data_IF_373488269210
#
_entry.id   IF_373488269210
#
_cell.length_a   1.000
_cell.length_b   1.000
_cell.length_c   1.000
_cell.angle_alpha   90.00
_cell.angle_beta   90.00
_cell.angle_gamma   90.00
#
_symmetry.space_group_name_H-M   'P 1'
#
loop_
_entity.id
_entity.type
_entity.pdbx_description
1 polymer ?
#
# COMPACT_ATOMS: atom_id res chain seq x y z
N UNK A 1 24.62 0.97 23.25
CA UNK A 1 23.88 2.21 22.21
C UNK A 1 24.67 3.21 22.39
N UNK A 2 25.45 3.47 21.30
CA UNK A 2 25.68 5.12 20.98
C UNK A 2 25.24 6.17 21.54
N UNK A 3 25.36 7.23 21.90
CA UNK A 3 24.79 8.69 21.91
C UNK A 3 24.04 9.62 20.71
N UNK A 4 24.72 8.79 19.58
CA UNK A 4 23.59 8.85 18.36
C UNK A 4 22.61 7.86 17.84
N UNK A 5 22.66 7.00 18.29
CA UNK A 5 21.39 5.83 18.74
C UNK A 5 20.25 6.29 19.60
N UNK A 6 20.71 6.63 20.64
CA UNK A 6 20.23 7.04 21.59
C UNK A 6 19.42 8.34 21.20
N UNK A 7 19.55 9.69 20.80
CA UNK A 7 18.95 10.20 20.02
C UNK A 7 18.38 10.12 19.08
N UNK A 8 18.63 8.83 18.26
CA UNK A 8 17.62 8.26 16.93
C UNK A 8 16.53 7.92 17.51
N UNK A 9 16.72 7.26 18.37
CA UNK A 9 15.40 6.35 19.21
C UNK A 9 14.75 7.46 20.07
N UNK A 10 14.61 8.29 20.54
CA UNK A 10 14.32 9.08 21.46
C UNK A 10 13.66 10.20 20.37
N UNK A 11 14.52 10.31 18.93
CA UNK A 11 13.26 11.24 18.19
C UNK A 11 12.62 10.35 17.81
N UNK A 12 12.78 8.95 17.28
CA UNK A 12 11.36 7.85 16.70
C UNK A 12 10.33 8.11 17.79
N UNK A 13 10.53 7.74 18.90
CA UNK A 13 9.56 7.74 20.27
C UNK A 13 8.73 9.45 19.85
N UNK A 14 9.54 10.65 19.87
CA UNK A 14 8.54 11.84 19.97
C UNK A 14 7.89 11.89 18.65
N UNK A 15 8.45 11.71 17.58
CA UNK A 15 7.67 11.06 16.42
C UNK A 15 6.30 10.60 16.54
N UNK A 16 6.38 9.16 16.79
CA UNK A 16 5.40 8.64 17.15
C UNK A 16 4.06 9.26 18.20
N UNK A 17 4.53 10.26 18.90
CA UNK A 17 4.15 10.59 20.18
C UNK A 17 3.08 11.64 19.67
N UNK A 18 4.20 12.91 18.88
CA UNK A 18 3.47 13.80 18.36
C UNK A 18 2.96 13.46 16.94
N UNK A 19 2.63 12.51 15.98
CA UNK A 19 1.33 12.48 15.00
C UNK A 19 0.41 11.57 15.85
N UNK A 20 0.57 10.98 17.05
CA UNK A 20 -1.09 10.42 17.63
C UNK A 20 -1.70 11.78 18.57
N UNK A 21 -0.39 12.84 18.91
CA UNK A 21 -0.91 13.92 19.71
C UNK A 21 -1.69 14.84 18.53
N UNK A 22 -1.56 14.91 17.41
CA UNK A 22 -2.01 15.91 16.43
C UNK A 22 -2.90 15.26 15.53
N UNK A 23 -3.12 13.78 15.08
CA UNK A 23 -3.82 13.47 14.74
C UNK A 23 -5.51 13.74 15.73
N UNK A 24 -5.34 13.84 17.11
CA UNK A 24 -6.29 14.30 17.52
C UNK A 24 -7.66 13.02 18.08
N UNK A 25 -7.00 11.53 17.33
CA UNK A 25 -7.72 10.62 17.21
C UNK A 25 -7.31 9.40 18.55
N UNK A 26 -8.44 8.97 18.78
CA UNK A 26 -7.82 7.62 19.85
C UNK A 26 -7.41 6.61 18.94
N UNK A 27 -6.41 5.93 19.85
CA UNK A 27 -6.09 4.81 19.29
C UNK A 27 -5.36 4.59 17.78
N UNK A 28 -4.71 5.59 17.79
CA UNK A 28 -4.06 5.48 16.12
C UNK A 28 -2.66 4.95 16.27
N UNK A 29 -3.02 3.70 15.15
CA UNK A 29 -1.52 3.00 15.38
C UNK A 29 -0.35 3.98 14.59
N UNK A 30 0.71 4.38 14.58
CA UNK A 30 1.94 4.60 13.93
C UNK A 30 2.91 3.75 14.25
N UNK A 31 3.47 2.71 12.68
CA UNK A 31 4.69 2.42 12.66
C UNK A 31 5.39 3.03 11.55
N UNK A 32 6.35 2.76 11.66
CA UNK A 32 7.62 3.03 10.94
C UNK A 32 7.82 2.07 9.25
N UNK A 33 7.63 2.55 7.73
CA UNK A 33 7.67 2.08 6.87
C UNK A 33 7.98 3.18 5.27
N UNK A 34 8.50 2.78 4.24
CA UNK A 34 7.87 3.52 2.98
C UNK A 34 8.81 5.00 3.45
N UNK A 35 8.97 5.17 2.03
CA UNK A 35 9.70 6.47 1.37
C UNK A 35 8.45 7.63 1.79
N UNK A 36 7.57 7.82 1.88
CA UNK A 36 6.67 8.86 1.90
C UNK A 36 5.40 7.90 3.08
N UNK A 37 4.74 8.90 3.92
CA UNK A 37 3.53 8.74 5.21
C UNK A 37 2.77 8.48 4.32
N UNK A 38 2.22 7.17 4.90
CA UNK A 38 0.58 6.77 4.44
C UNK A 38 -0.19 6.82 5.53
N UNK A 39 -1.76 6.84 5.24
CA UNK A 39 -2.99 6.64 5.88
C UNK A 39 -3.81 5.80 5.61
N UNK A 40 -4.21 4.63 6.19
CA UNK A 40 -5.55 3.59 6.17
C UNK A 40 -6.08 3.77 7.60
N UNK A 41 -7.52 3.54 7.38
CA UNK A 41 -8.18 3.70 8.25
C UNK A 41 -7.63 4.90 9.71
N UNK A 42 -7.13 4.00 10.84
CA UNK A 42 -6.62 4.58 12.02
C UNK A 42 -4.87 3.75 12.04
N UNK A 43 -4.70 3.62 11.21
CA UNK A 43 -3.11 3.23 11.01
C UNK A 43 -2.11 4.46 10.05
N UNK A 44 -1.47 4.76 10.71
CA UNK A 44 -0.44 6.00 9.96
C UNK A 44 0.68 5.33 10.07
N UNK A 45 1.18 5.00 8.60
CA UNK A 45 2.56 4.82 8.38
C UNK A 45 3.58 5.61 8.25
N UNK A 46 4.39 6.09 8.39
CA UNK A 46 5.37 7.37 8.63
C UNK A 46 6.89 6.73 8.24
N UNK A 47 7.83 7.63 7.32
CA UNK A 47 9.12 7.13 6.94
C UNK A 47 10.12 7.18 7.89
N UNK A 48 10.81 6.12 7.96
CA UNK A 48 12.29 6.57 8.87
C UNK A 48 12.69 7.27 9.17
N UNK A 49 12.98 8.25 10.32
CA UNK A 49 14.33 9.36 10.24
C UNK A 49 15.48 8.38 9.64
N UNK A 50 16.54 9.74 9.23
CA UNK A 50 17.52 9.62 9.01
C UNK A 50 18.43 8.71 9.84
N UNK A 51 19.71 8.51 9.24
CA UNK A 51 20.78 7.64 10.86
C UNK A 51 21.13 9.01 11.44
N UNK A 52 21.55 10.60 10.64
CA UNK A 52 21.82 11.32 11.13
C UNK A 52 20.88 12.32 11.25
N UNK A 53 20.45 13.00 12.22
CA UNK A 53 19.45 13.83 12.71
C UNK A 53 20.31 15.30 12.50
N UNK A 54 20.06 16.07 11.40
CA UNK A 54 20.05 17.05 11.41
C UNK A 54 19.21 17.72 11.48
N UNK A 55 19.05 19.47 11.10
CA UNK A 55 17.84 19.93 11.71
C UNK A 55 16.78 20.09 10.27
N UNK A 56 17.36 19.61 8.91
CA UNK A 56 16.80 19.46 7.35
C UNK A 56 16.03 18.01 7.83
N UNK A 57 16.66 17.08 7.86
CA UNK A 57 16.24 16.05 7.97
C UNK A 57 15.28 15.46 8.91
N UNK A 58 15.43 16.41 10.64
CA UNK A 58 14.38 16.61 11.23
C UNK A 58 12.96 17.10 10.87
N UNK A 59 13.38 17.93 10.56
CA UNK A 59 12.15 19.14 9.61
C UNK A 59 11.24 17.78 8.53
N UNK A 60 12.13 17.84 7.83
CA UNK A 60 11.32 16.49 6.64
C UNK A 60 10.51 15.43 7.16
N UNK A 61 10.84 14.34 8.49
CA UNK A 61 10.76 13.72 9.27
C UNK A 61 9.65 14.20 9.58
N UNK A 62 9.84 15.46 10.43
CA UNK A 62 8.13 16.05 11.28
C UNK A 62 7.50 16.60 10.30
N UNK A 63 7.65 16.93 8.98
CA UNK A 63 6.80 16.84 8.01
C UNK A 63 5.92 15.71 7.58
N UNK A 64 6.37 14.60 7.09
CA UNK A 64 5.92 13.55 6.56
C UNK A 64 4.91 12.79 7.70
N UNK A 65 5.23 13.18 8.94
CA UNK A 65 4.88 12.86 10.18
C UNK A 65 3.59 13.79 10.62
N UNK A 66 3.63 14.94 10.14
CA UNK A 66 2.58 15.94 10.72
C UNK A 66 1.24 15.79 9.33
N UNK A 67 1.78 15.57 8.25
CA UNK A 67 1.56 15.58 6.79
C UNK A 67 0.33 13.98 7.23
N UNK A 68 0.42 12.84 7.93
CA UNK A 68 -0.19 12.29 7.85
C UNK A 68 -1.22 12.13 9.20
N UNK A 69 -0.38 12.34 10.67
CA UNK A 69 -1.90 13.47 11.40
C UNK A 69 -3.10 14.12 10.91
N UNK A 70 -2.73 15.17 10.25
CA UNK A 70 -3.84 16.17 9.77
C UNK A 70 -4.41 15.23 9.05
N UNK A 71 -3.78 14.03 7.88
CA UNK A 71 -4.91 13.38 7.12
C UNK A 71 -5.96 12.68 8.54
N UNK A 72 -5.33 12.24 9.25
CA UNK A 72 -5.83 11.39 9.76
C UNK A 72 -6.97 11.92 11.05
N UNK A 73 -6.77 12.98 11.10
CA UNK A 73 -7.86 14.17 11.74
C UNK A 73 -8.60 14.76 10.96
N UNK A 74 -8.60 15.13 10.07
CA UNK A 74 -9.37 16.16 8.59
C UNK A 74 -9.75 15.26 7.24
N UNK A 75 -9.63 14.27 7.27
CA UNK A 75 -10.02 13.50 5.86
C UNK A 75 -10.63 12.49 6.17
N UNK A 76 -12.41 12.46 5.55
CA UNK A 76 -13.17 11.11 5.60
C UNK A 76 -13.21 10.50 4.46
N UNK A 77 -12.19 9.17 4.34
CA UNK A 77 -12.39 8.55 3.23
C UNK A 77 -13.32 7.95 2.65
N UNK A 78 -14.71 7.89 3.36
CA UNK A 78 -15.93 7.44 2.55
C UNK A 78 -16.24 8.95 2.02
N UNK A 79 -16.03 10.18 2.36
CA UNK A 79 -16.83 11.15 1.78
C UNK A 79 -15.97 11.43 0.12
N UNK A 80 -14.46 11.23 0.82
CA UNK A 80 -13.61 11.77 -0.38
C UNK A 80 -13.75 10.93 -1.26
N UNK A 81 -14.31 9.57 -1.23
CA UNK A 81 -14.23 8.46 -2.12
C UNK A 81 -15.61 8.62 -3.45
N UNK A 82 -16.55 9.26 -2.79
CA UNK A 82 -18.04 9.44 -3.14
C UNK A 82 -18.03 11.02 -3.98
N UNK A 83 -17.24 11.47 -3.50
CA UNK A 83 -16.80 12.48 -4.36
C UNK A 83 -15.74 12.38 -5.49
N UNK A 84 -15.10 11.46 -5.69
CA UNK A 84 -13.82 11.45 -6.61
C UNK A 84 -14.20 11.13 -7.90
N UNK A 85 -13.67 12.15 -8.84
CA UNK A 85 -13.88 11.61 -10.23
C UNK A 85 -13.61 10.41 -11.11
N UNK A 86 -14.14 10.86 -12.26
CA UNK A 86 -13.63 9.45 -13.45
C UNK A 86 -12.50 9.27 -13.38
N UNK A 87 -11.95 10.73 -14.47
CA UNK A 87 -11.05 10.32 -15.12
C UNK A 87 -9.56 10.51 -14.14
N UNK A 88 -8.69 9.32 -13.99
CA UNK A 88 -7.30 9.33 -13.79
C UNK A 88 -6.69 10.81 -13.03
N UNK A 89 -6.72 12.11 -14.07
CA UNK A 89 -5.89 13.04 -14.19
C UNK A 89 -6.85 14.01 -12.99
N UNK A 90 -8.20 13.91 -13.42
CA UNK A 90 -8.86 14.50 -12.38
C UNK A 90 -8.99 13.90 -11.37
N UNK A 91 -8.82 12.65 -11.05
CA UNK A 91 -8.76 12.11 -9.64
C UNK A 91 -7.56 12.61 -8.86
N UNK A 92 -6.32 12.41 -9.95
CA UNK A 92 -4.75 13.09 -9.19
C UNK A 92 -5.16 14.82 -8.86
N UNK A 93 -5.60 15.72 -9.40
CA UNK A 93 -6.10 17.17 -9.22
C UNK A 93 -6.97 16.86 -8.02
N UNK A 94 -8.09 16.37 -8.05
CA UNK A 94 -8.98 16.24 -7.12
C UNK A 94 -8.04 15.87 -5.30
N UNK A 95 -7.77 14.69 -5.64
CA UNK A 95 -6.50 14.29 -4.42
C UNK A 95 -5.54 15.24 -4.13
N UNK A 96 -4.86 16.36 -4.76
CA UNK A 96 -3.78 16.92 -4.75
C UNK A 96 -4.78 18.30 -3.96
N UNK A 97 -5.87 18.55 -4.50
CA UNK A 97 -6.12 19.63 -4.08
C UNK A 97 -6.71 19.76 -2.47
N UNK A 98 -7.40 17.99 -2.24
CA UNK A 98 -8.06 17.10 -0.90
C UNK A 98 -6.52 17.48 0.55
N UNK A 99 -5.42 17.02 -0.40
CA UNK A 99 -4.20 17.30 0.53
C UNK A 99 -3.58 18.54 1.05
N UNK A 100 -4.13 19.78 0.24
CA UNK A 100 -3.64 20.69 0.33
C UNK A 100 -4.52 21.38 1.12
N UNK A 101 -5.85 21.28 1.32
CA UNK A 101 -6.61 21.66 1.74
C UNK A 101 -6.52 21.03 3.57
N UNK A 102 -6.15 20.21 3.51
CA UNK A 102 -5.96 19.21 4.95
C UNK A 102 -4.51 19.83 5.33
N UNK A 103 -3.11 20.03 4.78
CA UNK A 103 -2.26 20.18 5.21
C UNK A 103 -2.91 21.97 5.57
N UNK A 104 -3.37 22.59 4.77
CA UNK A 104 -3.65 24.07 5.37
C UNK A 104 -4.16 24.35 6.44
N UNK A 105 -4.92 23.25 6.95
CA UNK A 105 -6.30 23.45 8.05
C UNK A 105 -4.67 23.50 9.53
N UNK A 106 -3.88 22.62 9.28
CA UNK A 106 -2.71 22.62 10.25
C UNK A 106 -1.75 23.56 10.45
N UNK A 107 -1.72 23.90 8.88
CA UNK A 107 0.00 25.03 8.60
C UNK A 107 -0.87 26.27 9.28
N UNK A 108 -1.90 27.23 9.04
CA UNK A 108 -2.55 28.00 9.82
C UNK A 108 -3.43 27.83 11.24
N UNK A 109 -3.06 26.96 11.61
CA UNK A 109 -3.39 26.83 12.98
C UNK A 109 -2.11 26.74 13.75
N UNK A 110 -0.88 25.91 13.56
CA UNK A 110 0.52 25.78 13.83
C UNK A 110 1.45 26.03 12.59
N UNK A 111 1.97 27.41 13.25
CA UNK A 111 3.30 27.93 12.27
C UNK A 111 4.12 26.83 12.31
N UNK A 112 4.76 25.75 12.96
CA UNK A 112 5.83 24.61 13.41
C UNK A 112 5.47 23.90 11.88
N UNK A 113 4.00 23.31 12.28
CA UNK A 113 3.81 22.44 11.48
C UNK A 113 3.59 22.93 9.98
N UNK A 114 3.32 23.70 9.76
CA UNK A 114 3.58 24.14 8.33
C UNK A 114 4.86 24.49 7.36
N UNK A 115 6.53 24.74 8.68
CA UNK A 115 7.43 24.78 8.17
C UNK A 115 8.14 23.21 8.11
N UNK A 116 7.51 22.46 9.00
CA UNK A 116 7.41 20.78 8.89
C UNK A 116 6.75 20.34 7.46
N UNK A 117 6.02 20.51 6.70
CA UNK A 117 4.75 20.76 5.57
C UNK A 117 6.10 21.05 4.54
N UNK A 118 6.36 22.27 4.75
CA UNK A 118 7.00 23.18 3.78
C UNK A 118 8.21 21.90 3.42
N UNK A 119 9.09 21.76 4.28
CA UNK A 119 10.14 20.50 4.27
C UNK A 119 10.06 19.43 3.39
N UNK A 120 8.69 19.01 3.89
CA UNK A 120 8.91 17.60 3.13
C UNK A 120 8.06 17.98 1.60
N UNK A 121 8.03 18.96 1.57
CA UNK A 121 6.95 19.15 0.20
C UNK A 121 8.45 19.34 -0.92
N UNK A 122 9.50 20.20 -0.04
CA UNK A 122 10.32 21.10 -0.93
C UNK A 122 11.12 19.09 -1.38
N UNK A 123 11.41 18.33 -0.63
CA UNK A 123 12.12 16.96 -1.01
C UNK A 123 11.27 16.49 -1.50
N UNK A 124 9.49 16.02 -1.44
CA UNK A 124 9.04 15.08 -2.53
C UNK A 124 8.88 16.51 -3.70
N UNK A 125 9.16 17.57 -4.10
CA UNK A 125 9.50 18.18 -5.48
C UNK A 125 10.78 17.28 -5.90
N UNK A 126 11.63 17.90 -5.44
CA UNK A 126 12.97 16.87 -5.55
C UNK A 126 13.31 15.60 -6.10
N UNK A 127 12.43 14.62 -4.94
CA UNK A 127 12.25 13.14 -5.86
C UNK A 127 11.83 13.18 -6.68
N UNK A 128 11.09 13.57 -7.37
CA UNK A 128 9.79 13.45 -8.32
C UNK A 128 10.82 14.06 -9.68
N UNK A 129 11.65 15.18 -9.42
CA UNK A 129 12.59 15.64 -10.06
C UNK A 129 11.92 16.50 -10.70
N UNK A 130 10.69 17.52 -10.55
CA UNK A 130 9.75 18.43 -10.43
C UNK A 130 10.63 19.66 -10.63
N UNK A 131 12.00 20.29 -9.71
CA UNK A 131 12.66 20.90 -10.12
C UNK A 131 13.81 21.14 -11.12
N UNK A 132 13.80 20.17 -11.78
CA UNK A 132 14.33 20.45 -12.73
C UNK A 132 13.54 19.67 -14.55
N UNK A 133 12.51 20.11 -14.42
CA UNK A 133 11.35 19.78 -15.40
C UNK A 133 11.91 21.31 -16.40
N UNK A 134 12.60 20.40 -17.59
CA UNK A 134 12.08 21.52 -18.72
C UNK A 134 11.18 22.16 -19.42
N UNK A 135 11.24 23.60 -19.58
CA UNK A 135 10.26 24.30 -20.20
C UNK A 135 8.95 24.13 -20.99
N UNK A 136 9.63 22.98 -21.44
CA UNK A 136 9.05 22.92 -22.45
C UNK A 136 8.07 21.45 -22.47
N UNK A 137 8.75 21.05 -21.21
CA UNK A 137 7.80 19.57 -20.90
C UNK A 137 6.49 19.97 -19.84
N UNK A 138 5.25 18.94 -20.05
CA UNK A 138 4.05 18.86 -19.25
C UNK A 138 4.46 18.86 -17.95
N UNK A 139 4.60 19.62 -16.88
CA UNK A 139 4.23 19.64 -15.48
C UNK A 139 3.03 18.97 -15.43
N UNK A 140 3.06 18.21 -14.31
CA UNK A 140 1.94 17.44 -13.69
C UNK A 140 0.65 18.60 -12.75
N UNK A 141 -0.32 19.12 -13.89
CA UNK A 141 -1.65 20.04 -13.36
C UNK A 141 -1.74 19.96 -11.70
N UNK A 142 -2.27 18.27 -11.38
CA UNK A 142 -2.44 18.30 -10.13
C UNK A 142 -1.52 19.10 -8.72
N UNK A 143 0.16 19.05 -9.32
CA UNK A 143 0.90 19.34 -8.37
C UNK A 143 0.94 21.21 -8.46
N UNK A 144 0.95 21.81 -9.38
CA UNK A 144 0.70 22.99 -10.26
C UNK A 144 -0.59 23.28 -9.53
N UNK A 145 -1.63 22.80 -9.72
CA UNK A 145 -2.75 23.57 -8.90
C UNK A 145 -2.63 23.43 -7.73
N UNK A 146 -2.64 22.24 -6.77
CA UNK A 146 -2.26 21.87 -5.12
C UNK A 146 -1.35 23.09 -5.10
N UNK A 147 -0.02 23.05 -5.54
CA UNK A 147 0.72 24.73 -5.07
C UNK A 147 -0.22 26.10 -4.88
N UNK A 148 -0.56 26.41 -6.04
CA UNK A 148 -1.21 27.28 -6.06
C UNK A 148 -2.23 28.14 -5.38
N UNK A 149 -2.99 26.51 -4.75
CA UNK A 149 -4.47 26.30 -3.82
C UNK A 149 -3.34 26.92 -2.47
N UNK A 150 -1.84 26.07 -2.27
CA UNK A 150 -1.76 26.10 -1.07
C UNK A 150 -1.33 27.32 -0.51
N UNK A 151 -0.82 28.23 -1.56
CA UNK A 151 -0.60 29.61 -1.58
C UNK A 151 -1.41 30.68 -1.13
N UNK A 152 -2.49 30.49 -1.68
CA UNK A 152 -4.16 31.20 -1.43
C UNK A 152 -4.50 30.79 -0.18
N UNK A 153 -4.41 29.57 0.27
CA UNK A 153 -5.50 29.13 1.64
C UNK A 153 -3.93 29.44 3.23
N UNK A 154 -2.51 29.41 2.67
CA UNK A 154 -1.85 29.62 3.70
C UNK A 154 -1.48 30.76 3.58
N UNK A 155 -1.42 31.59 2.44
CA UNK A 155 -0.71 32.91 2.81
C UNK A 155 1.11 32.82 2.41
N UNK A 156 1.26 31.25 2.89
CA UNK A 156 2.91 31.02 2.24
C UNK A 156 3.40 30.94 1.46
N UNK A 157 4.71 31.15 0.82
CA UNK A 157 4.96 31.29 -0.26
C UNK A 157 5.53 29.63 -0.40
N UNK A 158 5.77 28.96 -1.89
CA UNK A 158 6.12 28.07 -2.51
C UNK A 158 7.54 27.50 -2.32
N UNK A 159 7.61 26.27 -2.13
CA UNK A 159 9.00 26.18 -1.97
C UNK A 159 10.15 26.43 -2.82
N UNK A 160 11.44 26.67 -2.89
CA UNK A 160 12.03 26.69 -3.62
C UNK A 160 12.56 25.76 -4.81
N UNK A 161 12.15 24.48 -4.41
CA UNK A 161 12.28 23.55 -5.67
C UNK A 161 10.96 23.80 -6.61
N UNK A 162 9.73 24.32 -6.17
CA UNK A 162 8.71 24.59 -7.41
C UNK A 162 8.62 25.80 -8.16
N UNK A 163 9.39 26.02 -7.93
CA UNK A 163 9.73 28.03 -8.41
C UNK A 163 9.92 27.81 -9.99
N UNK A 164 11.17 26.81 -9.95
CA UNK A 164 10.78 26.79 -11.88
C UNK A 164 9.41 26.53 -12.68
N UNK A 165 8.98 25.04 -11.91
CA UNK A 165 7.64 25.00 -12.44
C UNK A 165 6.32 25.73 -11.93
N UNK A 166 5.95 26.59 -11.49
CA UNK A 166 4.82 27.64 -11.36
C UNK A 166 5.67 28.83 -12.28
N UNK A 167 6.63 29.16 -12.33
CA UNK A 167 6.91 30.16 -13.52
C UNK A 167 7.03 29.85 -14.74
N UNK A 168 6.57 28.32 -15.36
CA UNK A 168 6.49 27.95 -16.46
C UNK A 168 5.33 27.57 -16.95
N UNK A 169 4.10 27.01 -15.99
CA UNK A 169 2.59 26.33 -15.82
C UNK A 169 2.27 27.19 -15.25
N UNK A 170 2.39 27.96 -14.08
CA UNK A 170 1.44 28.18 -13.35
C UNK A 170 0.40 29.10 -13.81
N UNK A 171 0.49 30.47 -14.52
CA UNK A 171 -0.05 30.95 -15.77
C UNK A 171 -1.14 30.54 -16.48
N UNK A 172 -1.11 29.37 -17.00
CA UNK A 172 -1.90 28.60 -17.85
C UNK A 172 -3.31 28.04 -16.65
N UNK A 173 -2.38 27.40 -15.76
CA UNK A 173 -3.62 27.14 -14.30
C UNK A 173 -4.23 27.79 -14.34
N UNK A 174 -3.80 29.09 -13.78
CA UNK A 174 -4.18 30.30 -13.42
C UNK A 174 -5.17 31.13 -14.47
N UNK A 175 -4.83 30.82 -15.74
CA UNK A 175 -5.81 31.36 -16.92
C UNK A 175 -7.45 30.22 -17.15
N UNK A 176 -7.10 29.31 -17.11
CA UNK A 176 -8.05 28.24 -16.60
C UNK A 176 -8.91 28.47 -15.41
N UNK A 177 -8.47 28.49 -14.06
CA UNK A 177 -8.73 27.83 -13.13
C UNK A 177 -9.07 28.80 -11.85
N UNK A 178 -8.05 29.60 -11.82
CA UNK A 178 -7.82 31.36 -11.10
C UNK A 178 -8.85 31.31 -10.43
N UNK A 179 -9.76 31.43 -10.85
CA UNK A 179 -11.12 32.54 -10.49
C UNK A 179 -11.78 31.01 -9.36
N UNK A 180 -12.09 29.39 -9.97
CA UNK A 180 -11.90 28.58 -9.07
C UNK A 180 -11.53 28.59 -8.11
N UNK A 181 -10.10 28.44 -8.17
CA UNK A 181 -9.41 28.43 -7.06
C UNK A 181 -9.39 29.43 -5.76
N UNK A 182 -9.15 30.63 -6.41
CA UNK A 182 -9.69 31.87 -5.36
C UNK A 182 -11.02 31.58 -4.66
N UNK A 183 -12.15 30.75 -5.56
CA UNK A 183 -13.81 30.34 -4.56
C UNK A 183 -13.36 29.37 -3.94
N UNK A 184 -12.20 28.62 -4.17
CA UNK A 184 -12.23 27.35 -3.74
C UNK A 184 -11.32 27.63 -2.03
N UNK A 185 -10.17 28.43 -2.41
CA UNK A 185 -9.76 29.01 -1.03
C UNK A 185 -9.74 30.32 0.26
N UNK A 186 -11.33 30.54 -0.55
CA UNK A 186 -12.58 31.53 0.33
C UNK A 186 -13.58 30.69 0.74
N UNK A 187 -13.24 29.51 0.88
CA UNK A 187 -14.68 28.74 1.60
C UNK A 187 -14.60 28.89 2.97
N UNK A 188 -15.57 28.75 3.60
CA UNK A 188 -16.19 29.47 4.28
C UNK A 188 -15.47 28.57 5.85
N UNK A 189 -15.45 27.28 5.44
CA UNK A 189 -15.22 26.36 6.40
C UNK A 189 -14.18 25.35 5.62
N UNK A 190 -13.16 25.24 6.08
CA UNK A 190 -12.34 24.32 5.46
C UNK A 190 -12.18 22.73 6.26
N UNK A 191 -12.87 23.03 6.95
CA UNK A 191 -13.25 21.54 8.06
C UNK A 191 -14.52 20.98 7.53
N UNK A 192 -15.30 21.73 6.90
CA UNK A 192 -16.56 20.95 5.62
C UNK A 192 -15.83 19.99 4.27
N UNK A 193 -15.23 18.97 4.42
CA UNK A 193 -14.76 18.66 3.45
C UNK A 193 -15.37 18.25 2.33
N UNK A 194 -17.27 18.35 2.21
CA UNK A 194 -18.34 17.76 1.00
C UNK A 194 -18.34 19.40 0.68
N UNK A 195 -18.58 20.60 1.17
CA UNK A 195 -18.75 21.66 0.79
C UNK A 195 -16.60 21.89 -0.33
N UNK A 196 -15.81 21.14 0.27
CA UNK A 196 -14.82 21.57 -0.34
C UNK A 196 -14.53 20.86 -1.41
N UNK A 197 -15.16 19.54 -1.47
CA UNK A 197 -14.97 18.79 -2.19
C UNK A 197 -16.16 19.04 -3.91
N UNK A 198 -16.78 19.92 -3.45
CA UNK A 198 -17.92 20.09 -4.53
C UNK A 198 -17.55 21.63 -5.26
N UNK A 199 -16.50 22.07 -4.56
CA UNK A 199 -15.90 23.67 -5.41
C UNK A 199 -14.42 22.80 -6.00
N UNK A 200 -14.08 22.11 -5.39
CA UNK A 200 -12.79 21.08 -6.08
C UNK A 200 -13.27 20.57 -7.34
N UNK A 201 -14.01 19.86 -7.30
CA UNK A 201 -15.31 19.49 -8.99
C UNK A 201 -14.83 20.72 -9.42
N UNK A 202 -15.51 21.86 -9.38
CA UNK A 202 -15.56 22.96 -10.43
C UNK A 202 -14.03 23.22 -10.62
N UNK A 203 -13.28 23.26 -9.93
CA UNK A 203 -11.60 23.33 -10.26
C UNK A 203 -11.34 22.50 -11.65
N UNK A 204 -11.20 21.18 -11.06
CA UNK A 204 -11.15 20.11 -12.32
C UNK A 204 -12.37 20.67 -13.55
N UNK A 205 -13.32 20.71 -13.32
CA UNK A 205 -14.04 21.61 -14.87
C UNK A 205 -13.37 22.64 -15.78
N UNK A 206 -13.04 23.34 -14.97
CA UNK A 206 -12.18 24.65 -15.22
C UNK A 206 -11.17 24.49 -15.97
N UNK A 207 -10.59 23.13 -15.43
CA UNK A 207 -9.13 22.75 -16.03
C UNK A 207 -9.39 21.82 -17.39
N UNK A 208 -10.97 21.29 -17.88
CA UNK A 208 -10.85 20.72 -18.96
C UNK A 208 -10.91 19.26 -18.60
N UNK A 209 -10.94 18.57 -17.42
CA UNK A 209 -10.72 17.23 -16.93
C UNK A 209 -11.35 16.63 -16.54
N UNK A 210 -12.89 17.00 -16.63
CA UNK A 210 -13.72 16.48 -16.70
C UNK A 210 -14.07 15.75 -17.37
N UNK A 211 -14.59 14.48 -17.50
CA UNK A 211 -14.96 13.61 -18.74
C UNK A 211 -16.58 13.87 -18.75
N UNK A 212 -17.12 14.40 -19.54
CA UNK A 212 -18.46 14.58 -19.99
C UNK A 212 -19.33 12.95 -19.64
N UNK A 213 -19.74 12.99 -18.63
CA UNK A 213 -20.81 11.24 -18.19
C UNK A 213 -21.29 11.31 -17.25
N UNK A 214 -21.40 12.49 -16.31
CA UNK A 214 -22.81 12.90 -15.47
C UNK A 214 -23.34 14.26 -15.68
N UNK A 215 -23.91 14.55 -16.63
CA UNK A 215 -25.36 15.73 -17.01
C UNK A 215 -26.23 15.18 -16.03
N UNK A 216 -26.13 15.15 -14.71
CA UNK A 216 -27.89 15.66 -13.71
C UNK A 216 -27.87 16.92 -14.15
N UNK A 217 -28.56 16.60 -15.79
CA UNK A 217 -29.80 17.69 -15.86
C UNK A 217 -31.14 16.93 -14.67
N UNK A 218 -31.56 17.54 -14.08
CA UNK A 218 -33.09 17.67 -13.54
C UNK A 218 -34.22 17.55 -13.99
N UNK A 219 -35.25 17.32 -12.91
CA UNK A 219 -36.55 16.90 -13.57
C UNK A 219 -36.91 15.71 -14.02
N UNK A 220 -37.96 14.52 -13.54
CA UNK A 220 -39.01 15.00 -12.96
C UNK A 220 -39.52 14.10 -11.79
N UNK A 221 -40.54 14.87 -11.10
CA UNK A 221 -41.71 14.11 -9.96
C UNK A 221 -42.62 13.33 -10.59
N UNK A 222 -42.72 12.46 -9.91
CA UNK A 222 -44.02 11.60 -9.68
C UNK A 222 -44.24 10.60 -9.04
N UNK A 223 -45.34 10.97 -8.03
CA UNK A 223 -45.45 10.22 -7.26
C UNK A 223 -46.88 9.25 -7.79
N UNK A 224 -47.40 8.10 -7.34
CA UNK A 224 -48.53 7.14 -7.91
C UNK A 224 -48.51 6.12 -7.42
N UNK A 225 -48.41 5.28 -6.51
CA UNK A 225 -49.50 4.17 -6.18
C UNK A 225 -49.70 3.48 -7.12
N UNK A 226 -49.99 1.92 -7.56
CA UNK A 226 -50.81 1.24 -6.89
C UNK A 226 -50.81 -0.15 -7.77
N UNK A 227 -50.77 -1.11 -7.62
CA UNK A 227 -51.65 -2.64 -7.51
C UNK A 227 -51.33 -3.48 -8.77
N UNK A 228 -51.02 -4.91 -8.43
CA UNK A 228 -50.67 -5.90 -9.57
C UNK A 228 -52.56 -5.89 -9.56
N UNK A 229 -52.67 -6.85 -10.80
CA UNK A 229 -52.96 -8.45 -10.74
C UNK A 229 -52.08 -9.01 -12.22
N UNK A 230 -52.47 -10.62 -11.38
CA UNK A 230 -51.63 -12.01 -12.08
C UNK A 230 -52.98 -12.26 -13.59
N UNK A 231 -52.19 -12.94 -13.99
CA UNK A 231 -52.74 -14.46 -14.46
C UNK A 231 -52.64 -14.16 -16.29
N UNK A 232 -52.25 -15.73 -16.78
CA UNK A 232 -51.87 -17.00 -16.55
C UNK A 232 -51.83 -17.76 -17.38
N UNK A 233 -50.87 -18.55 -18.12
CA UNK A 233 -50.73 -19.86 -18.51
C UNK A 233 -50.41 -20.13 -20.27
N UNK A 234 -49.72 -21.52 -20.20
CA UNK A 234 -49.30 -22.44 -21.63
C UNK A 234 -48.81 -22.37 -22.69
N UNK A 235 -47.38 -22.62 -22.27
CA UNK A 235 -47.39 -24.00 -22.77
C UNK A 235 -47.36 -24.26 -23.95
N UNK A 236 -46.00 -25.09 -24.64
CA UNK A 236 -46.06 -25.88 -25.37
C UNK A 236 -44.17 -26.08 -25.33
N UNK A 237 -43.89 -27.09 -25.07
CA UNK A 237 -42.26 -28.14 -25.01
C UNK A 237 -41.67 -28.45 -25.99
N UNK A 238 -40.59 -28.40 -26.24
CA UNK A 238 -39.34 -29.72 -26.62
C UNK A 238 -38.52 -29.46 -26.69
N UNK A 239 -37.14 -29.40 -26.27
CA UNK A 239 -36.01 -30.07 -26.53
C UNK A 239 -35.20 -29.98 -27.93
N UNK A 240 -33.80 -29.68 -27.72
CA UNK A 240 -32.76 -30.18 -27.03
C UNK A 240 -31.01 -29.49 -27.66
N UNK A 241 -30.38 -29.77 -26.56
CA UNK A 241 -28.84 -29.40 -26.91
C UNK A 241 -28.43 -27.85 -27.24
N UNK A 242 -27.08 -27.51 -26.14
CA UNK A 242 -26.02 -26.98 -26.46
C UNK A 242 -25.36 -26.06 -25.85
N UNK A 243 -25.45 -26.26 -24.71
CA UNK A 243 -24.51 -25.86 -23.60
C UNK A 243 -23.35 -24.32 -23.86
N UNK A 244 -23.45 -23.57 -23.00
CA UNK A 244 -22.52 -22.84 -22.09
C UNK A 244 -23.12 -21.23 -22.25
N UNK A 245 -23.61 -20.90 -20.55
CA UNK A 245 -23.43 -19.37 -20.33
C UNK A 245 -22.56 -19.86 -19.03
N UNK A 246 -22.07 -18.72 -18.38
CA UNK A 246 -21.99 -17.08 -18.43
C UNK A 246 -20.51 -16.82 -18.13
N UNK A 247 -20.40 -15.53 -17.86
CA UNK A 247 -19.48 -14.80 -16.78
C UNK A 247 -18.64 -13.59 -17.16
N UNK A 248 -18.00 -12.91 -17.47
CA UNK A 248 -17.99 -11.44 -16.53
C UNK A 248 -16.64 -11.77 -15.70
N UNK A 249 -15.64 -11.44 -15.66
CA UNK A 249 -14.37 -10.88 -15.60
C UNK A 249 -14.38 -9.21 -14.83
N UNK A 250 -14.95 -9.19 -13.33
CA UNK A 250 -14.71 -8.64 -12.56
C UNK A 250 -13.13 -8.89 -11.91
N UNK A 251 -12.12 -8.38 -11.68
CA UNK A 251 -11.69 -7.46 -10.81
C UNK A 251 -10.86 -7.76 -10.01
N UNK A 252 -10.07 -7.31 -9.67
CA UNK A 252 -8.90 -7.46 -8.21
C UNK A 252 -8.28 -8.69 -7.88
N UNK A 253 -6.86 -8.92 -8.06
CA UNK A 253 -6.09 -7.94 -6.83
C UNK A 253 -5.82 -9.22 -5.53
N UNK A 254 -5.48 -9.33 -4.83
CA UNK A 254 -4.73 -9.03 -4.06
C UNK A 254 -3.22 -9.42 -3.66
N UNK A 255 -1.71 -8.79 -3.37
CA UNK A 255 -1.05 -8.91 -2.25
C UNK A 255 -1.60 -9.87 -1.25
N UNK A 256 -0.53 -10.49 -0.94
CA UNK A 256 -0.40 -11.02 0.53
C UNK A 256 0.57 -10.32 1.26
N UNK A 257 1.58 -10.27 2.17
CA UNK A 257 2.63 -10.33 2.76
C UNK A 257 2.04 -9.74 4.43
N UNK A 258 2.86 -10.73 5.06
CA UNK A 258 1.94 -11.73 6.21
C UNK A 258 2.09 -11.43 7.07
N UNK A 259 1.39 -11.82 8.76
CA UNK A 259 0.98 -12.40 9.46
C UNK A 259 1.34 -11.62 10.76
N UNK A 260 0.69 -11.63 11.87
CA UNK A 260 0.69 -12.19 13.26
C UNK A 260 -0.78 -12.40 13.75
N UNK A 261 -1.28 -13.34 14.27
CA UNK A 261 -2.43 -13.58 15.32
C UNK A 261 -3.35 -12.67 15.49
N UNK A 262 -4.63 -12.90 14.82
CA UNK A 262 -6.17 -12.14 15.50
C UNK A 262 -6.13 -14.15 15.34
N UNK A 263 -7.02 -14.08 16.76
CA UNK A 263 -8.25 -14.76 17.30
C UNK A 263 -9.40 -15.22 16.16
N UNK A 264 -9.00 -16.44 15.38
CA UNK A 264 -9.45 -17.11 14.55
C UNK A 264 -11.04 -16.87 15.01
N UNK A 265 -11.73 -16.21 13.99
CA UNK A 265 -13.32 -16.02 13.69
C UNK A 265 -13.26 -17.70 13.17
N UNK A 266 -13.82 -18.92 14.07
CA UNK A 266 -14.62 -20.04 13.49
C UNK A 266 -15.07 -20.06 12.44
N UNK A 267 -15.47 -18.73 11.51
CA UNK A 267 -16.36 -19.07 10.30
C UNK A 267 -15.72 -18.64 9.12
N UNK A 268 -14.74 -18.85 8.35
CA UNK A 268 -14.00 -18.67 7.66
C UNK A 268 -13.80 -19.52 7.20
N UNK A 269 -13.55 -21.06 7.66
CA UNK A 269 -13.37 -21.99 7.15
C UNK A 269 -14.10 -22.51 5.90
N UNK A 270 -14.93 -22.04 5.10
CA UNK A 270 -15.76 -22.87 4.52
C UNK A 270 -15.62 -21.49 2.62
N UNK A 271 -14.51 -21.24 2.08
CA UNK A 271 -14.11 -20.92 0.77
C UNK A 271 -12.97 -21.98 0.06
N UNK A 272 -13.10 -23.64 -0.40
CA UNK A 272 -12.51 -24.18 -0.90
C UNK A 272 -13.00 -24.08 -2.23
N UNK A 273 -11.60 -23.45 -2.92
CA UNK A 273 -12.02 -23.75 -4.48
C UNK A 273 -10.70 -23.02 -4.92
N UNK A 274 -9.47 -24.10 -4.89
CA UNK A 274 -7.83 -23.90 -5.51
C UNK A 274 -7.53 -25.04 -5.18
N UNK A 275 -7.42 -26.34 -4.55
CA UNK A 275 -6.84 -27.46 -4.33
C UNK A 275 -6.50 -27.96 -6.09
N UNK A 276 -7.65 -27.84 -6.83
CA UNK A 276 -7.89 -28.38 -8.12
C UNK A 276 -6.22 -28.14 -9.10
N UNK A 277 -6.07 -27.22 -8.70
CA UNK A 277 -5.46 -26.19 -9.92
C UNK A 277 -3.95 -26.76 -9.48
N UNK A 278 -3.84 -27.04 -8.14
CA UNK A 278 -2.26 -27.36 -7.54
C UNK A 278 -1.81 -28.68 -8.10
N UNK A 279 -2.84 -29.33 -8.06
CA UNK A 279 -2.86 -31.29 -8.41
C UNK A 279 -2.19 -31.03 -9.96
N UNK A 280 -3.24 -30.05 -10.86
CA UNK A 280 -3.06 -30.52 -12.19
C UNK A 280 -1.84 -29.58 -12.97
N UNK A 281 -0.99 -28.37 -12.03
CA UNK A 281 0.40 -27.70 -12.24
C UNK A 281 0.99 -29.04 -11.67
N UNK A 282 1.39 -29.44 -10.87
CA UNK A 282 2.17 -30.85 -10.04
C UNK A 282 2.34 -31.92 -11.50
N UNK A 283 1.07 -32.30 -11.59
CA UNK A 283 1.09 -33.36 -12.70
C UNK A 283 1.64 -32.47 -14.40
N UNK A 284 1.56 -31.65 -14.76
CA UNK A 284 2.56 -30.92 -15.76
C UNK A 284 3.49 -30.81 -15.46
N UNK A 285 4.45 -30.51 -14.55
CA UNK A 285 5.94 -30.47 -14.22
C UNK A 285 6.42 -31.49 -14.07
N UNK A 286 5.65 -32.69 -13.11
CA UNK A 286 6.02 -34.10 -13.38
C UNK A 286 6.02 -34.67 -14.86
N UNK A 287 5.14 -34.31 -16.11
CA UNK A 287 5.02 -34.38 -16.97
C UNK A 287 6.31 -34.16 -18.12
N UNK A 288 6.53 -32.65 -17.57
CA UNK A 288 7.67 -32.11 -18.12
C UNK A 288 9.52 -32.82 -17.46
N UNK A 289 9.35 -33.39 -16.58
CA UNK A 289 10.76 -33.96 -15.91
C UNK A 289 10.61 -35.70 -16.64
N UNK A 290 9.76 -35.98 -17.05
CA UNK A 290 9.71 -37.47 -17.44
C UNK A 290 10.37 -37.36 -19.27
N UNK A 291 10.43 -35.79 -19.92
CA UNK A 291 10.92 -36.25 -20.76
C UNK A 291 11.72 -35.13 -21.75
N UNK A 292 13.05 -35.14 -20.91
CA UNK A 292 14.52 -34.80 -21.48
C UNK A 292 14.52 -35.86 -22.87
N UNK A 293 14.08 -35.30 -23.55
CA UNK A 293 14.65 -36.14 -24.94
C UNK A 293 16.35 -35.68 -25.24
N UNK A 294 17.17 -36.33 -24.57
CA UNK A 294 18.33 -36.06 -24.50
C UNK A 294 19.36 -37.04 -23.27
N UNK A 295 18.46 -37.91 -22.51
CA UNK A 295 18.69 -38.87 -21.32
C UNK A 295 19.67 -39.91 -22.07
N UNK A 296 20.83 -39.66 -22.77
CA UNK A 296 21.50 -41.12 -23.64
C UNK A 296 22.18 -42.07 -22.44
N UNK A 297 21.68 -41.99 -20.89
CA UNK A 297 22.01 -43.21 -19.90
C UNK A 297 23.55 -43.27 -19.57
N UNK A 298 24.31 -42.10 -20.41
CA UNK A 298 25.54 -41.56 -19.85
C UNK A 298 25.86 -41.07 -18.50
N UNK A 299 26.41 -41.47 -17.73
CA UNK A 299 25.97 -40.72 -16.28
C UNK A 299 27.51 -39.81 -16.54
N UNK A 300 27.51 -38.83 -16.35
CA UNK A 300 28.28 -37.33 -16.29
C UNK A 300 29.75 -38.14 -15.38
N UNK A 301 30.81 -38.32 -16.32
CA UNK A 301 31.86 -38.81 -15.45
C UNK A 301 32.83 -37.14 -15.74
N UNK A 302 33.72 -36.75 -14.75
CA UNK A 302 34.59 -35.83 -14.51
C UNK A 302 36.03 -36.37 -15.40
N UNK A 303 36.28 -35.35 -16.19
CA UNK A 303 37.27 -35.64 -16.99
C UNK A 303 38.43 -35.66 -15.96
N UNK A 304 39.14 -34.31 -15.69
CA UNK A 304 39.65 -33.76 -14.57
C UNK A 304 39.42 -32.77 -13.42
N UNK A 305 39.96 -33.04 -12.68
CA UNK A 305 39.43 -32.00 -11.41
C UNK A 305 40.73 -31.19 -10.87
N UNK A 306 41.89 -31.29 -12.26
CA UNK A 306 43.45 -30.37 -11.61
C UNK A 306 43.25 -29.25 -11.48
N UNK A 307 41.95 -28.66 -12.62
CA UNK A 307 42.56 -27.47 -12.60
C UNK A 307 40.65 -26.62 -11.76
N UNK A 308 40.28 -27.12 -11.35
CA UNK A 308 39.00 -26.50 -10.31
C UNK A 308 39.44 -25.73 -9.04
N UNK A 309 38.46 -24.80 -9.16
CA UNK A 309 38.86 -24.02 -7.81
C UNK A 309 37.60 -23.44 -6.91
N UNK A 310 37.75 -23.79 -5.97
CA UNK A 310 36.77 -23.88 -4.85
C UNK A 310 37.14 -22.51 -3.99
N UNK A 311 36.30 -21.70 -4.32
CA UNK A 311 36.61 -20.14 -3.35
C UNK A 311 34.96 -19.76 -3.05
N UNK A 312 35.17 -19.08 -1.40
CA UNK A 312 33.71 -18.54 -0.80
C UNK A 312 33.75 -17.18 -1.84
N UNK A 313 31.91 -17.46 -1.75
CA UNK A 313 31.25 -15.92 -2.50
C UNK A 313 32.05 -14.34 -1.83
N UNK A 314 32.25 -14.75 -0.54
CA UNK A 314 32.97 -13.55 -0.12
C UNK A 314 34.30 -13.21 -0.47
N UNK A 315 35.35 -14.27 -1.25
CA UNK A 315 36.72 -13.70 -1.18
C UNK A 315 36.53 -13.27 -3.09
N UNK A 316 35.20 -13.70 -3.57
CA UNK A 316 35.35 -13.46 -5.59
C UNK A 316 35.18 -12.18 -5.77
N UNK A 317 35.06 -11.18 -4.47
CA UNK A 317 34.44 -9.64 -4.91
C UNK A 317 34.66 -8.39 -3.65
N UNK A 318 35.22 -7.80 -3.97
CA UNK A 318 35.96 -6.37 -2.93
C UNK A 318 34.29 -5.97 -2.75
N UNK A 319 34.47 -5.40 -1.78
CA UNK A 319 33.57 -4.45 -0.92
C UNK A 319 33.06 -3.45 -1.65
N UNK A 320 33.68 -3.08 -2.86
CA UNK A 320 33.16 -1.44 -3.29
C UNK A 320 32.61 -2.06 -4.66
N UNK A 321 32.83 -3.46 -5.13
CA UNK A 321 32.40 -3.86 -6.13
C UNK A 321 30.81 -4.91 -5.87
N UNK A 322 31.00 -5.41 -4.87
CA UNK A 322 29.54 -5.80 -4.08
C UNK A 322 28.67 -4.55 -4.32
N UNK A 323 28.97 -3.38 -3.17
CA UNK A 323 28.17 -2.32 -3.51
C UNK A 323 27.69 -1.99 -4.69
N UNK A 324 28.30 -2.08 -6.13
CA UNK A 324 28.13 -1.76 -7.51
C UNK A 324 27.10 -2.92 -7.47
N UNK A 325 27.56 -3.84 -8.08
CA UNK A 325 26.61 -4.94 -8.08
C UNK A 325 25.20 -5.01 -7.30
N UNK A 326 25.87 -4.87 -6.53
CA UNK A 326 24.10 -4.75 -5.52
C UNK A 326 22.97 -3.86 -6.19
N UNK A 327 23.51 -2.64 -5.90
CA UNK A 327 22.94 -1.52 -6.71
C UNK A 327 22.37 -1.98 -8.09
N UNK A 328 23.03 -2.37 -8.91
CA UNK A 328 22.51 -3.03 -10.40
C UNK A 328 21.55 -3.69 -9.79
N UNK A 329 21.41 -5.20 -9.11
CA UNK A 329 20.73 -5.93 -8.77
C UNK A 329 19.02 -5.57 -8.65
N UNK A 330 19.39 -4.31 -7.11
CA UNK A 330 18.12 -3.78 -7.05
C UNK A 330 17.30 -3.15 -7.88
N UNK A 331 18.31 -2.30 -9.10
CA UNK A 331 17.46 -1.36 -10.13
C UNK A 331 16.77 -2.70 -11.06
N UNK A 332 17.24 -3.90 -10.96
CA UNK A 332 16.75 -4.99 -12.20
C UNK A 332 15.53 -5.29 -11.46
N UNK A 333 15.52 -5.45 -9.95
CA UNK A 333 14.55 -5.89 -9.07
C UNK A 333 13.20 -5.10 -9.19
N UNK A 334 13.06 -3.56 -9.35
CA UNK A 334 12.07 -2.84 -9.18
C UNK A 334 10.89 -3.03 -9.59
N UNK A 335 11.06 -4.06 -11.17
CA UNK A 335 10.48 -3.60 -12.07
C UNK A 335 9.38 -5.55 -11.79
N UNK A 336 10.19 -6.13 -10.74
CA UNK A 336 9.99 -7.38 -10.56
C UNK A 336 9.35 -7.52 -9.29
N UNK A 337 9.60 -6.43 -8.31
CA UNK A 337 9.21 -6.48 -6.61
C UNK A 337 7.20 -7.06 -6.43
N UNK A 338 6.42 -6.47 -7.50
CA UNK A 338 5.12 -7.18 -7.35
C UNK A 338 4.98 -8.69 -7.22
N UNK A 339 5.99 -8.89 -8.13
CA UNK A 339 6.29 -10.77 -8.60
C UNK A 339 6.50 -11.46 -7.56
N UNK A 340 7.95 -10.99 -6.98
CA UNK A 340 8.87 -11.49 -6.18
C UNK A 340 8.01 -11.31 -4.48
N UNK A 341 7.36 -10.24 -4.32
CA UNK A 341 6.65 -10.35 -3.36
C UNK A 341 5.23 -11.29 -2.97
N UNK A 342 4.35 -11.45 -3.90
CA UNK A 342 3.43 -12.52 -4.01
C UNK A 342 4.37 -14.16 -3.87
N UNK A 343 5.34 -13.78 -4.67
CA UNK A 343 5.96 -15.52 -4.67
C UNK A 343 6.71 -15.97 -3.03
N UNK A 344 6.94 -14.45 -2.29
CA UNK A 344 7.32 -15.26 -1.05
C UNK A 344 6.24 -14.90 -0.16
N UNK A 345 4.97 -14.63 -0.43
CA UNK A 345 4.26 -14.70 0.68
C UNK A 345 3.56 -15.95 0.24
N UNK A 346 3.65 -16.48 -0.88
CA UNK A 346 3.39 -17.91 -1.43
C UNK A 346 3.99 -18.75 -0.50
N UNK A 347 5.32 -18.53 -0.45
CA UNK A 347 6.49 -19.50 0.06
C UNK A 347 6.36 -19.37 1.05
N UNK A 348 6.22 -18.28 2.18
CA UNK A 348 6.20 -17.86 3.71
C UNK A 348 4.92 -18.39 3.71
N UNK A 349 3.86 -18.14 3.43
CA UNK A 349 2.60 -19.13 4.07
C UNK A 349 2.79 -20.98 3.88
N UNK A 350 3.45 -20.99 2.98
CA UNK A 350 3.24 -22.41 2.93
C UNK A 350 4.56 -23.20 3.78
N UNK A 351 5.67 -22.42 4.39
CA UNK A 351 6.59 -22.95 4.95
C UNK A 351 6.14 -22.64 6.95
N UNK A 352 5.35 -21.59 7.23
CA UNK A 352 4.67 -20.93 8.32
C UNK A 352 3.38 -21.90 8.87
N UNK A 353 2.92 -22.33 7.54
CA UNK A 353 1.31 -22.84 7.79
C UNK A 353 1.25 -24.44 8.66
N UNK A 354 2.84 -24.36 8.83
CA UNK A 354 2.96 -25.80 10.03
C UNK A 354 3.43 -25.03 11.59
N UNK A 355 3.03 -23.77 11.87
CA UNK A 355 3.35 -23.09 12.83
C UNK A 355 1.76 -22.89 13.58
N UNK A 356 1.27 -23.10 13.33
CA UNK A 356 -0.35 -22.93 13.79
C UNK A 356 -0.04 -23.89 15.56
N UNK A 357 -0.21 -22.34 16.12
CA UNK A 357 -0.15 -22.69 17.70
C UNK A 357 -1.56 -22.90 18.23
N UNK A 358 -1.70 -24.63 17.88
CA UNK A 358 -2.49 -25.06 18.73
C UNK A 358 -3.08 -25.20 20.12
N UNK A 359 -3.83 -24.77 20.53
CA UNK A 359 -3.70 -24.62 22.62
C UNK A 359 -4.81 -25.67 23.20
N UNK A 360 -4.58 -26.74 24.08
CA UNK A 360 -5.63 -27.53 24.58
C UNK A 360 -6.08 -26.25 26.04
N UNK A 361 -7.93 -26.61 25.80
CA UNK A 361 -8.20 -26.18 27.23
C UNK A 361 -8.80 -27.28 27.68
N UNK A 362 -9.64 -26.90 28.88
CA UNK A 362 -10.07 -27.95 29.84
C UNK A 362 -9.05 -28.79 30.69
N UNK A 363 -8.27 -28.17 31.11
CA UNK A 363 -6.88 -28.40 31.59
C UNK A 363 -7.47 -28.54 33.38
N UNK A 364 -6.52 -29.67 33.81
CA UNK A 364 -6.78 -29.71 35.19
C UNK A 364 -5.18 -28.89 35.81
N UNK A 365 -4.61 -28.76 35.00
CA UNK A 365 -3.03 -27.63 35.27
C UNK A 365 -2.99 -27.48 33.68
N UNK A 366 -2.04 -25.76 34.42
CA UNK A 366 -1.70 -25.50 32.61
C UNK A 366 -2.08 -23.42 33.14
N UNK A 367 -1.80 -22.77 32.23
CA UNK A 367 -2.13 -21.43 32.00
C UNK A 367 -3.22 -21.15 32.43
N UNK A 368 -4.02 -20.16 32.91
CA UNK A 368 -5.21 -20.32 33.86
C UNK A 368 -6.21 -19.24 32.46
N UNK A 369 -7.36 -20.44 32.12
CA UNK A 369 -8.15 -19.68 31.13
C UNK A 369 -8.87 -18.17 31.82
N UNK A 370 -8.98 -16.87 31.62
CA UNK A 370 -9.28 -15.60 31.75
C UNK A 370 -10.32 -15.75 31.43
N UNK A 371 -11.48 -16.22 30.29
CA UNK A 371 -12.32 -16.50 29.92
C UNK A 371 -13.53 -17.26 30.47
N UNK A 372 -13.18 -18.07 30.91
CA UNK A 372 -13.76 -19.63 31.77
C UNK A 372 -13.97 -19.46 32.92
N UNK A 373 -12.60 -18.29 33.54
CA UNK A 373 -13.20 -18.16 35.28
C UNK A 373 -14.02 -18.10 36.16
N UNK A 374 -15.42 -17.66 35.31
CA UNK A 374 -16.67 -16.73 36.12
C UNK A 374 -17.17 -18.25 35.92
N UNK A 375 -16.95 -20.17 35.62
CA UNK A 375 -17.20 -21.20 35.54
C UNK A 375 -16.65 -21.81 37.24
N UNK A 376 -15.69 -21.14 37.47
CA UNK A 376 -15.08 -21.77 39.08
C UNK A 376 -16.07 -21.20 39.83
N UNK A 377 -16.91 -20.61 39.67
CA UNK A 377 -17.81 -19.52 41.07
C UNK A 377 -19.02 -20.30 40.74
N UNK A 378 -19.85 -20.68 39.24
CA UNK A 378 -21.08 -20.93 38.99
C UNK A 378 -20.72 -22.60 38.62
N UNK A 379 -19.89 -23.34 38.39
CA UNK A 379 -20.00 -24.58 39.40
C UNK A 379 -18.94 -24.96 39.57
N UNK A 380 -18.56 -25.07 41.18
CA UNK A 380 -17.25 -25.75 41.55
C UNK A 380 -16.64 -27.20 41.28
N UNK A 381 -17.65 -28.00 40.76
CA UNK A 381 -17.54 -29.65 40.38
C UNK A 381 -16.97 -29.65 39.10
N UNK A 382 -16.40 -28.91 38.18
CA UNK A 382 -16.23 -28.70 37.01
C UNK A 382 -14.85 -27.56 36.88
N UNK A 383 -13.68 -27.88 37.55
CA UNK A 383 -12.48 -26.40 37.39
C UNK A 383 -11.72 -26.96 36.84
N UNK A 384 -12.20 -27.23 35.56
CA UNK A 384 -11.27 -27.52 34.28
C UNK A 384 -11.02 -26.14 33.54
N UNK A 385 -9.85 -25.08 34.36
CA UNK A 385 -10.14 -24.13 34.19
C UNK A 385 -8.71 -23.11 33.57
N UNK A 386 -8.05 -24.40 33.08
CA UNK A 386 -6.77 -24.42 32.58
C UNK A 386 -6.45 -24.57 31.32
N UNK A 387 -5.50 -23.68 30.32
CA UNK A 387 -5.31 -23.98 28.99
C UNK A 387 -3.65 -23.82 29.04
N UNK A 388 -3.12 -25.11 28.03
CA UNK A 388 -1.47 -25.45 27.78
C UNK A 388 -1.81 -25.29 26.10
N UNK A 389 -0.18 -24.19 25.85
CA UNK A 389 0.00 -24.45 24.12
C UNK A 389 0.70 -25.52 23.87
N UNK A 390 -0.01 -26.63 22.98
CA UNK A 390 0.51 -27.50 22.74
C UNK A 390 2.18 -27.38 21.58
N UNK A 391 3.07 -28.26 22.26
CA UNK A 391 4.75 -27.73 21.47
C UNK A 391 4.18 -28.90 19.95
N UNK A 392 4.71 -28.58 19.02
CA UNK A 392 5.16 -28.98 18.04
C UNK A 392 6.26 -29.20 17.41
N UNK A 393 6.55 -30.39 16.80
CA UNK A 393 7.79 -30.87 16.53
C UNK A 393 8.27 -30.01 15.09
N UNK A 394 8.66 -28.72 14.99
CA UNK A 394 9.06 -28.11 13.70
C UNK A 394 10.42 -29.02 12.98
N UNK A 395 10.42 -29.02 11.57
CA UNK A 395 11.08 -29.88 10.71
C UNK A 395 12.23 -28.47 10.18
N UNK A 396 13.21 -28.26 10.78
CA UNK A 396 14.05 -27.13 9.96
C UNK A 396 14.24 -27.29 8.56
N UNK A 397 14.23 -26.40 8.09
CA UNK A 397 13.80 -26.22 6.41
C UNK A 397 15.03 -25.18 5.92
N UNK A 398 15.96 -26.54 4.92
CA UNK A 398 16.65 -25.68 4.43
C UNK A 398 17.06 -25.95 2.82
N UNK A 399 16.72 -24.39 2.04
CA UNK A 399 16.55 -24.16 0.98
C UNK A 399 18.30 -24.22 0.23
N UNK A 400 18.59 -24.97 -0.86
CA UNK A 400 19.48 -24.68 -1.46
C UNK A 400 19.54 -24.54 -3.12
N UNK A 401 20.32 -23.24 -3.31
CA UNK A 401 20.02 -22.97 -5.37
C UNK A 401 21.20 -23.33 -5.36
N UNK A 402 21.36 -23.96 -6.83
CA UNK A 402 22.60 -24.24 -7.13
C UNK A 402 21.88 -23.09 -8.86
N UNK A 403 23.41 -22.77 -9.34
CA UNK A 403 23.23 -21.56 -10.29
C UNK A 403 24.15 -21.98 -11.30
N UNK A 404 24.04 -22.93 -12.16
CA UNK A 404 25.04 -22.98 -13.20
C UNK A 404 25.83 -22.03 -13.90
N UNK A 405 27.08 -21.74 -13.94
CA UNK A 405 27.65 -20.81 -14.59
C UNK A 405 28.41 -21.42 -15.68
N UNK A 406 28.09 -22.04 -16.03
CA UNK A 406 29.21 -22.71 -17.68
C UNK A 406 28.41 -22.62 -19.17
N UNK A 407 29.45 -22.62 -20.19
CA UNK A 407 29.59 -21.63 -21.20
C UNK A 407 28.48 -22.01 -21.99
N UNK A 408 27.38 -22.66 -21.85
CA UNK A 408 26.42 -23.09 -22.38
C UNK A 408 25.05 -21.70 -22.16
N UNK A 409 25.37 -21.20 -21.05
CA UNK A 409 24.73 -19.74 -20.03
C UNK A 409 24.80 -18.55 -20.95
N UNK A 410 25.83 -19.26 -21.56
CA UNK A 410 26.65 -17.32 -22.25
C UNK A 410 25.94 -16.69 -23.01
N UNK A 411 24.98 -17.23 -23.94
CA UNK A 411 23.76 -16.72 -24.69
C UNK A 411 22.42 -16.13 -24.45
N UNK A 412 22.22 -16.34 -23.02
CA UNK A 412 20.72 -15.95 -22.16
C UNK A 412 21.09 -15.98 -20.76
N UNK A 413 22.13 -14.58 -20.89
CA UNK A 413 22.32 -14.25 -19.38
C UNK A 413 20.98 -14.74 -18.22
N UNK A 414 20.80 -15.28 -17.26
CA UNK A 414 19.57 -14.82 -16.41
C UNK A 414 20.08 -13.67 -15.88
N UNK A 415 18.48 -12.80 -16.92
CA UNK A 415 18.24 -11.83 -16.49
C UNK A 415 17.01 -11.42 -15.37
#
# INVERSE_FOLDING_TARGET
MTPKEKAREDFKRALVQTTRALSATPEVEVSFGGEHASVSGRQAKIPLPARVIDREAAMVARGEADGAALRLAHHDAAASARALPKGAEAQAVFRALETARIEAIGATALRGVGDNLAAALDKSIAERRLDRLDANQMAPIADVAALLLRQRLTGRAHPPAAAAMLAAHGGAVETLAGASLTKLAGAGDLHDQAAFARLARQVIRDLNLDDEGGEEKGDDQTQGDDENPAEDNKSTENDEEGAADPSDEMSDDESESPDSDQEMNEQDFEQGEDDADGAVENARISSIRAKFDGDSGMRYRVFTTEYDETAEASALCDAEELSRLRRALDRQLENLHSVVSRLANKLQRRLMAQQNRSWVFDLDEGVLDAARLARVVVDPMQPLSFKRERELDFRDTVVTLLIDNSGSMRGRPIS
#
